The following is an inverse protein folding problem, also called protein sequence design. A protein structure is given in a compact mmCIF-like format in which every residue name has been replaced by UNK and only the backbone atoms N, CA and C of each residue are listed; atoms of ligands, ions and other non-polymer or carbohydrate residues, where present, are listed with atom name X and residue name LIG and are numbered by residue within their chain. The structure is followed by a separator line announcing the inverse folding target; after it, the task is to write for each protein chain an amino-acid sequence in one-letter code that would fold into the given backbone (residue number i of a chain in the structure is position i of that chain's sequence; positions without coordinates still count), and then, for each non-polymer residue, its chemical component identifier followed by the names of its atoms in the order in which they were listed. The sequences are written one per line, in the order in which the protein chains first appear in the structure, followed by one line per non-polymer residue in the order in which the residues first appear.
data_IF_370906424699
#
_entry.id   IF_370906424699
#
_cell.length_a   1.000
_cell.length_b   1.000
_cell.length_c   1.000
_cell.angle_alpha   90.00
_cell.angle_beta   90.00
_cell.angle_gamma   90.00
#
_symmetry.space_group_name_H-M   'P 1'
#
loop_
_entity.id
_entity.type
_entity.pdbx_description
1 polymer ?
#
# COMPACT_ATOMS: atom_id res chain seq x y z
N UNK A 1 -18.72 26.49 -4.39
CA UNK A 1 -17.98 25.98 -3.55
C UNK A 1 -17.47 24.88 -3.59
N UNK A 2 -15.81 24.85 -4.80
CA UNK A 2 -15.12 23.28 -4.72
C UNK A 2 -14.49 23.05 -3.87
N UNK A 3 -15.01 21.54 -3.13
CA UNK A 3 -15.03 20.63 -2.91
C UNK A 3 -13.69 19.95 -3.41
N UNK A 4 -12.36 20.47 -3.75
CA UNK A 4 -11.21 20.19 -3.86
C UNK A 4 -11.15 18.81 -2.63
N UNK A 5 -11.81 17.24 -3.09
CA UNK A 5 -11.43 16.84 -2.44
C UNK A 5 -10.05 15.92 -2.67
N UNK A 6 -9.54 16.31 -1.58
CA UNK A 6 -8.02 16.01 -1.28
C UNK A 6 -7.78 14.56 -1.19
N UNK A 7 -7.28 14.19 -1.64
CA UNK A 7 -7.02 12.55 -1.70
C UNK A 7 -5.81 12.23 -0.60
N UNK A 8 -6.42 12.28 -0.04
CA UNK A 8 -5.59 11.64 1.53
C UNK A 8 -4.31 10.54 0.94
N UNK A 9 -3.70 10.99 0.84
CA UNK A 9 -2.44 9.98 0.63
C UNK A 9 -1.36 9.90 1.78
N UNK A 10 -0.68 8.42 1.96
CA UNK A 10 0.52 8.03 3.01
C UNK A 10 1.22 7.65 1.99
N UNK A 11 2.72 9.05 2.08
CA UNK A 11 3.61 8.66 1.37
C UNK A 11 4.92 8.05 2.61
N UNK A 12 5.60 7.48 2.34
CA UNK A 12 7.02 7.31 2.60
C UNK A 12 7.70 8.15 1.80
N UNK A 13 8.37 8.93 2.45
CA UNK A 13 9.83 9.95 2.44
C UNK A 13 10.47 9.83 1.10
N UNK A 14 10.27 7.98 0.74
CA UNK A 14 11.07 7.63 -0.25
C UNK A 14 10.22 7.33 -1.22
N UNK A 15 9.85 8.09 -2.58
CA UNK A 15 9.22 8.39 -3.98
C UNK A 15 9.22 6.70 -4.19
N UNK A 16 10.14 5.20 -4.33
CA UNK A 16 10.28 4.66 -4.68
C UNK A 16 9.02 3.41 -4.34
N UNK A 17 8.03 4.24 -3.18
CA UNK A 17 6.95 2.83 -2.71
C UNK A 17 5.92 3.43 -3.37
N UNK A 18 4.99 2.81 -4.07
CA UNK A 18 3.75 3.39 -4.03
C UNK A 18 2.61 4.07 -3.24
N UNK A 19 2.26 5.12 -3.37
CA UNK A 19 1.34 5.97 -2.65
C UNK A 19 -0.14 5.40 -2.03
N UNK A 20 -0.03 5.43 -0.75
CA UNK A 20 -1.57 4.60 -0.25
C UNK A 20 -2.78 5.56 -0.40
N UNK A 21 -3.18 5.27 -0.73
CA UNK A 21 -4.65 6.46 -1.05
C UNK A 21 -5.58 5.58 0.00
N UNK A 22 -5.58 6.86 0.91
CA UNK A 22 -6.71 6.55 2.09
C UNK A 22 -7.61 6.52 2.08
N UNK A 23 -8.37 7.54 0.94
CA UNK A 23 -10.26 7.38 1.03
C UNK A 23 -10.45 6.40 0.23
N UNK A 24 -9.83 5.86 -0.08
CA UNK A 24 -9.98 4.10 -1.25
C UNK A 24 -9.82 3.30 0.25
N UNK A 25 -9.25 3.22 1.09
CA UNK A 25 -8.75 2.21 2.16
C UNK A 25 -9.75 1.91 2.69
N UNK A 26 -10.78 2.39 3.31
CA UNK A 26 -11.89 1.83 4.10
C UNK A 26 -12.31 0.98 3.58
N UNK A 27 -12.91 1.63 1.96
CA UNK A 27 -13.95 0.34 1.08
C UNK A 27 -12.97 -1.07 0.95
N UNK A 28 -11.93 -0.64 0.52
CA UNK A 28 -10.13 -1.74 -0.05
C UNK A 28 -10.66 -2.69 1.74
N UNK A 29 -9.93 -2.17 2.24
CA UNK A 29 -9.96 -2.83 3.26
C UNK A 29 -11.39 -3.35 3.94
N UNK A 30 -12.82 -3.11 3.55
CA UNK A 30 -14.15 -3.54 4.10
C UNK A 30 -14.25 -3.03 6.08
N UNK A 31 -13.03 -1.72 6.40
CA UNK A 31 -13.39 -1.19 7.74
C UNK A 31 -14.71 -1.04 8.31
N UNK A 32 -14.83 -1.24 9.38
CA UNK A 32 -16.22 -0.44 9.79
C UNK A 32 -16.51 0.90 9.87
N UNK A 33 -17.47 1.54 10.35
CA UNK A 33 -17.71 2.92 10.31
C UNK A 33 -17.47 3.44 11.45
N UNK A 34 -17.14 2.66 12.71
CA UNK A 34 -16.84 2.74 13.64
C UNK A 34 -15.00 2.99 13.98
N UNK A 35 -14.24 2.47 13.04
CA UNK A 35 -12.79 2.95 12.90
C UNK A 35 -12.50 4.50 12.43
N UNK A 36 -11.91 4.97 13.49
CA UNK A 36 -11.67 6.41 12.90
C UNK A 36 -11.09 6.82 11.86
N UNK A 37 -11.03 7.75 11.10
CA UNK A 37 -9.96 8.30 10.66
C UNK A 37 -8.55 8.18 10.74
N UNK A 38 -8.39 9.07 11.77
CA UNK A 38 -7.47 9.29 12.75
C UNK A 38 -6.52 8.17 12.81
N UNK A 39 -7.39 6.62 13.30
CA UNK A 39 -6.63 5.38 13.26
C UNK A 39 -6.29 5.31 12.45
N UNK A 40 -7.16 5.23 11.34
CA UNK A 40 -6.77 4.71 9.97
C UNK A 40 -5.32 5.22 9.69
N UNK A 41 -5.48 6.46 9.69
CA UNK A 41 -4.24 7.44 9.12
C UNK A 41 -3.00 7.40 10.09
N UNK A 42 -2.75 6.80 11.01
CA UNK A 42 -2.06 6.44 11.83
C UNK A 42 -1.80 5.01 11.66
N UNK A 43 -2.15 4.22 10.90
CA UNK A 43 -2.20 2.93 10.77
C UNK A 43 -1.37 2.48 9.67
N UNK A 44 -2.13 3.47 8.64
CA UNK A 44 -1.07 3.50 7.43
C UNK A 44 -0.02 3.77 7.27
N UNK A 45 0.31 4.66 8.08
CA UNK A 45 1.71 5.73 8.07
C UNK A 45 3.18 4.33 8.86
N UNK A 46 1.92 4.03 10.16
CA UNK A 46 3.03 2.39 10.38
C UNK A 46 3.06 1.86 9.51
N UNK A 47 2.32 1.34 8.49
CA UNK A 47 2.60 0.21 7.99
C UNK A 47 3.16 0.00 6.80
N UNK A 48 3.33 1.85 6.06
CA UNK A 48 4.19 2.61 5.06
C UNK A 48 5.37 1.83 5.38
N UNK A 49 6.01 2.45 7.10
CA UNK A 49 7.50 2.04 7.27
C UNK A 49 7.88 1.24 7.48
N UNK A 50 7.01 0.21 8.49
CA UNK A 50 6.95 -1.19 8.25
C UNK A 50 7.39 -1.76 7.28
N UNK A 51 6.79 -1.46 5.97
CA UNK A 51 7.05 -2.41 4.94
C UNK A 51 8.46 -1.83 4.06
N UNK A 52 8.69 -0.68 4.25
CA UNK A 52 9.69 -0.07 3.43
C UNK A 52 10.98 -0.49 3.95
N UNK A 53 10.82 -0.88 5.14
CA UNK A 53 12.24 -1.43 6.51
C UNK A 53 12.31 -3.26 5.58
N UNK A 54 10.70 -3.98 5.77
CA UNK A 54 10.90 -4.80 5.60
C UNK A 54 11.31 -5.48 4.24
N UNK A 55 10.84 -4.52 3.06
CA UNK A 55 11.39 -4.43 1.65
C UNK A 55 13.01 -3.69 1.10
N UNK A 56 13.68 -2.87 2.19
CA UNK A 56 14.66 -2.69 2.18
C UNK A 56 15.66 -3.19 1.23
N UNK A 57 16.39 -4.15 1.30
CA UNK A 57 16.64 -5.29 0.50
C UNK A 57 16.39 -5.19 -1.18
N UNK A 58 15.30 -5.61 -1.23
CA UNK A 58 14.98 -5.53 -2.54
C UNK A 58 14.41 -4.12 -3.38
N UNK A 59 14.15 -2.98 -2.32
CA UNK A 59 15.02 -1.61 -2.85
C UNK A 59 16.12 -1.36 -3.24
N UNK A 60 17.07 -1.50 -2.45
CA UNK A 60 18.41 -1.73 -2.70
C UNK A 60 18.98 -2.27 -4.48
N UNK A 61 18.57 -3.04 -4.37
CA UNK A 61 18.82 -4.03 -5.54
C UNK A 61 18.23 -4.23 -6.90
N UNK A 62 16.94 -3.33 -6.76
CA UNK A 62 15.99 -2.33 -8.14
C UNK A 62 16.64 -1.33 -8.50
N UNK A 63 17.11 -0.48 -7.49
CA UNK A 63 17.62 0.54 -7.40
C UNK A 63 19.04 0.93 -8.05
N UNK A 64 20.22 -0.30 -7.59
CA UNK A 64 21.71 -0.60 -8.80
C UNK A 64 21.15 -1.00 -9.73
N UNK A 65 19.90 -1.66 -10.46
CA UNK A 65 19.87 -2.11 -11.87
C UNK A 65 18.91 -0.52 -12.24
N UNK A 66 19.27 0.58 -11.47
CA UNK A 66 18.29 1.86 -12.27
C UNK A 66 17.02 2.09 -12.39
N UNK A 67 16.08 1.44 -11.56
CA UNK A 67 14.60 1.51 -10.88
C UNK A 67 14.22 2.55 -10.34
N UNK A 68 13.63 3.64 -10.10
CA UNK A 68 13.07 4.78 -9.46
C UNK A 68 12.38 4.47 -8.56
N UNK A 69 10.98 3.65 -9.40
CA UNK A 69 10.24 3.44 -8.73
C UNK A 69 9.53 2.21 -8.86
N UNK A 70 8.83 1.71 -7.95
CA UNK A 70 8.37 0.14 -7.87
C UNK A 70 7.35 -0.09 -8.63
N UNK A 71 6.37 0.54 -9.52
CA UNK A 71 5.68 0.57 -10.91
C UNK A 71 6.84 0.41 -12.19
N UNK A 72 7.68 0.91 -12.28
CA UNK A 72 8.57 0.69 -13.23
C UNK A 72 8.85 -0.98 -13.32
N UNK A 73 8.95 -1.46 -12.35
CA UNK A 73 9.51 -2.83 -12.11
C UNK A 73 8.25 -3.84 -12.63
N UNK A 74 7.04 -3.23 -12.90
CA UNK A 74 5.73 -3.78 -12.81
C UNK A 74 5.04 -4.30 -14.34
N UNK A 75 6.53 -3.68 -15.60
CA UNK A 75 6.37 -4.32 -16.73
C UNK A 75 6.25 -6.02 -16.89
N UNK A 76 7.16 -6.40 -15.65
CA UNK A 76 7.28 -8.12 -15.62
C UNK A 76 6.42 -8.63 -14.78
N UNK A 77 7.05 -10.55 -14.49
CA UNK A 77 5.72 -10.97 -13.69
C UNK A 77 6.23 -10.88 -12.83
N UNK A 78 7.53 -10.56 -12.31
CA UNK A 78 8.24 -10.25 -11.12
C UNK A 78 8.14 -9.61 -10.06
N UNK A 79 8.47 -8.43 -11.16
CA UNK A 79 7.96 -6.64 -10.54
C UNK A 79 6.43 -7.02 -9.86
N UNK A 80 5.31 -7.19 -11.30
CA UNK A 80 4.53 -7.09 -10.49
C UNK A 80 4.18 -8.04 -9.29
N UNK A 81 4.50 -9.58 -8.85
CA UNK A 81 4.40 -10.24 -7.94
C UNK A 81 4.97 -9.13 -6.54
N UNK A 82 6.35 -8.58 -6.94
CA UNK A 82 6.44 -7.22 -5.90
C UNK A 82 6.21 -6.58 -5.57
N UNK A 83 5.54 -6.00 -6.40
CA UNK A 83 4.36 -4.70 -6.00
C UNK A 83 3.20 -5.45 -5.50
N UNK A 84 2.63 -6.67 -5.40
CA UNK A 84 1.53 -7.15 -4.71
C UNK A 84 2.03 -7.54 -3.35
N UNK A 85 2.82 -8.23 -3.28
CA UNK A 85 3.72 -8.78 -1.86
C UNK A 85 3.79 -7.56 -1.43
N UNK A 86 4.38 -6.24 -1.56
CA UNK A 86 4.55 -5.00 -0.54
C UNK A 86 3.00 -4.54 -0.39
N UNK A 87 2.02 -4.35 -1.45
CA UNK A 87 0.79 -4.05 -1.00
C UNK A 87 -0.07 -4.71 -0.32
N UNK A 88 -0.09 -6.18 -0.36
CA UNK A 88 -0.26 -7.02 0.78
C UNK A 88 -0.14 -7.00 2.54
N UNK A 89 0.94 -6.46 2.38
CA UNK A 89 2.33 -6.86 3.26
C UNK A 89 1.50 -5.31 4.25
N UNK A 90 1.07 -4.09 3.37
CA UNK A 90 0.84 -2.92 3.74
C UNK A 90 -0.53 -3.06 4.84
N UNK A 91 -1.40 -3.91 3.57
CA UNK A 91 -3.15 -3.78 3.95
C UNK A 91 -2.71 -4.73 5.18
N UNK A 92 -2.34 -5.73 5.53
CA UNK A 92 -2.21 -6.75 6.91
C UNK A 92 -1.58 -6.23 7.41
N UNK A 93 -0.36 -5.17 7.59
CA UNK A 93 -0.07 -4.24 8.68
C UNK A 93 -0.72 -3.37 9.01
N UNK A 94 -1.80 -2.78 8.58
CA UNK A 94 -2.58 -1.89 8.68
C UNK A 94 -3.94 -2.78 9.69
N UNK A 95 -4.54 -3.39 9.54
CA UNK A 95 -5.04 -4.48 9.75
C UNK A 95 -5.11 -4.98 11.09
N UNK A 96 -3.82 -5.25 11.68
CA UNK A 96 -2.74 -5.53 12.51
C UNK A 96 -3.10 -4.88 13.70
N UNK A 97 -2.41 -3.29 13.05
CA UNK A 97 -2.55 -2.27 13.65
C UNK A 97 -4.06 -1.76 13.96
N UNK A 98 -4.88 -2.32 13.81
CA UNK A 98 -6.37 -1.74 13.82
C UNK A 98 -6.88 -2.46 14.82
N UNK A 99 -6.30 -3.62 15.24
CA UNK A 99 -6.74 -5.13 15.25
C UNK A 99 -8.33 -6.04 14.73
N UNK A 100 -7.95 -5.97 13.39
CA UNK A 100 -8.93 -6.86 12.67
C UNK A 100 -8.30 -7.89 12.03
N UNK A 101 -8.87 -8.59 12.46
CA UNK A 101 -8.44 -10.10 11.54
C UNK A 101 -8.43 -9.66 10.13
N UNK A 102 -7.03 -10.00 9.68
CA UNK A 102 -7.06 -10.55 8.26
C UNK A 102 -7.60 -11.68 7.50
N UNK A 103 -8.65 -10.71 6.75
CA UNK A 103 -9.52 -11.25 6.29
C UNK A 103 -9.13 -11.46 4.38
N UNK A 104 -8.44 -12.06 3.91
CA UNK A 104 -7.80 -12.38 2.42
C UNK A 104 -9.19 -11.98 1.38
N UNK A 105 -8.99 -10.34 1.36
CA UNK A 105 -9.78 -9.68 0.12
C UNK A 105 -9.68 -10.40 -1.44
N UNK A 106 -10.90 -11.31 -1.99
CA UNK A 106 -10.37 -12.08 -3.08
C UNK A 106 -10.01 -10.59 -4.20
N UNK A 107 -8.89 -10.09 -4.36
CA UNK A 107 -8.63 -9.37 -5.16
C UNK A 107 -9.16 -10.51 -6.87
N UNK A 108 -10.19 -9.59 -7.37
CA UNK A 108 -10.38 -9.70 -8.74
C UNK A 108 -9.64 -9.75 -9.37
N UNK A 109 -8.53 -10.92 -9.89
CA UNK A 109 -7.95 -10.65 -11.03
C UNK A 109 -8.29 -10.14 -12.35
N UNK A 110 -8.26 -9.30 -12.89
CA UNK A 110 -8.35 -8.39 -14.44
C UNK A 110 -8.00 -9.21 -15.11
N UNK A 111 -8.53 -10.36 -15.87
CA UNK A 111 -8.21 -11.17 -16.80
C UNK A 111 -8.02 -10.05 -18.23
N UNK A 112 -6.60 -9.83 -18.46
CA UNK A 112 -6.26 -9.08 -19.47
C UNK A 112 -6.87 -10.23 -20.77
N UNK A 113 -7.61 -9.78 -21.74
CA UNK A 113 -7.66 -10.51 -23.03
C UNK A 113 -7.02 -9.95 -24.18
#
# INVERSE_FOLDING_TARGET
MNHQDIVRAVDCHDPFWPRIDLNGLRKRLKLQRTTGDAAIEVAAYCAVIKAAREFANWRAALRSLGYRRLDDVCGHDHGRALRICYLCFVDAAILYHLGVPYVRSSRRGVRHG
#
